data_IF_830140564680
#
_entry.id   IF_830140564680
#
_cell.length_a   1.000
_cell.length_b   1.000
_cell.length_c   1.000
_cell.angle_alpha   90.00
_cell.angle_beta   90.00
_cell.angle_gamma   90.00
#
_symmetry.space_group_name_H-M   'P 1'
#
loop_
_entity.id
_entity.type
_entity.pdbx_description
1 polymer ?
#
# COMPACT_ATOMS: atom_id res chain seq x y z
N UNK A 1 -0.47 -17.75 -6.94
CA UNK A 1 -0.97 -16.40 -7.69
C UNK A 1 0.59 -16.50 -8.60
N UNK A 2 1.11 -16.67 -9.60
CA UNK A 2 2.21 -16.80 -10.49
C UNK A 2 1.99 -16.15 -12.10
N UNK A 3 2.15 -14.72 -11.96
CA UNK A 3 1.99 -13.77 -13.06
C UNK A 3 0.76 -13.23 -14.00
N UNK A 4 -0.05 -12.48 -13.25
CA UNK A 4 -1.11 -11.74 -14.09
C UNK A 4 -0.71 -9.98 -14.37
N UNK A 5 0.47 -10.03 -14.37
CA UNK A 5 1.27 -8.64 -15.02
C UNK A 5 1.01 -8.71 -17.02
N UNK A 6 0.22 -8.51 -17.30
CA UNK A 6 -0.04 -8.76 -18.27
C UNK A 6 0.23 -6.93 -19.59
N UNK A 7 0.93 -7.28 -20.55
CA UNK A 7 1.06 -6.13 -21.09
C UNK A 7 -0.26 -6.66 -22.15
N UNK A 8 -1.11 -5.28 -22.01
CA UNK A 8 -2.25 -5.01 -23.13
C UNK A 8 -1.57 -4.39 -24.29
N UNK A 9 -1.03 -5.55 -25.85
CA UNK A 9 -0.55 -5.36 -26.33
C UNK A 9 -1.86 -4.92 -27.47
N UNK A 10 -2.32 -4.11 -27.55
CA UNK A 10 -3.09 -3.36 -28.81
C UNK A 10 -1.79 -3.10 -29.71
N UNK A 11 -1.72 -4.60 -30.67
CA UNK A 11 -0.76 -4.70 -31.42
C UNK A 11 -1.79 -3.81 -32.96
N UNK A 12 -2.09 -2.40 -33.26
CA UNK A 12 -2.39 -2.19 -34.08
C UNK A 12 -0.80 -2.28 -35.34
N UNK A 13 -1.30 -3.15 -36.31
CA UNK A 13 -0.18 -3.38 -37.42
C UNK A 13 -0.41 -2.09 -38.29
N UNK A 14 0.65 -1.23 -38.62
CA UNK A 14 0.74 -0.51 -39.82
C UNK A 14 1.24 -0.90 -40.69
N UNK A 15 0.90 -0.59 -41.35
CA UNK A 15 1.62 -0.76 -43.00
C UNK A 15 3.08 0.05 -43.19
N UNK A 16 3.94 -0.39 -43.35
CA UNK A 16 5.24 0.70 -43.74
C UNK A 16 5.29 1.06 -45.15
N UNK A 17 5.14 2.63 -45.01
CA UNK A 17 5.26 3.63 -46.03
C UNK A 17 5.31 5.05 -45.50
N UNK A 18 6.21 5.71 -45.81
CA UNK A 18 6.96 7.14 -45.85
C UNK A 18 7.07 7.94 -44.64
N UNK A 19 8.04 8.41 -44.53
CA UNK A 19 8.43 9.26 -43.30
C UNK A 19 7.32 10.47 -42.79
N UNK A 20 6.56 10.03 -42.27
CA UNK A 20 5.51 10.91 -41.21
C UNK A 20 6.11 11.52 -40.16
N UNK A 21 6.47 12.70 -39.79
CA UNK A 21 6.33 13.36 -38.53
C UNK A 21 5.50 12.30 -37.33
N UNK A 22 5.91 11.69 -36.68
CA UNK A 22 5.44 11.13 -35.23
C UNK A 22 4.20 11.70 -35.25
N UNK A 23 3.11 11.16 -35.56
CA UNK A 23 1.79 11.52 -34.86
C UNK A 23 1.81 11.85 -33.60
N UNK A 24 1.06 13.13 -32.83
CA UNK A 24 0.63 13.12 -31.86
C UNK A 24 -0.31 12.47 -30.85
N UNK A 25 -0.26 11.48 -30.44
CA UNK A 25 -1.12 10.14 -30.11
C UNK A 25 -2.56 11.07 -29.59
N UNK A 26 -3.16 10.47 -29.75
CA UNK A 26 -4.65 10.30 -29.76
C UNK A 26 -5.10 10.20 -27.93
N UNK A 27 -5.73 11.37 -27.06
CA UNK A 27 -6.27 11.09 -25.78
C UNK A 27 -6.30 9.86 -25.61
N UNK A 28 -7.11 8.73 -26.29
CA UNK A 28 -7.34 7.62 -25.59
C UNK A 28 -6.47 6.86 -25.85
N UNK A 29 -4.84 6.90 -27.11
CA UNK A 29 -3.30 6.54 -26.93
C UNK A 29 -2.59 7.19 -25.96
N UNK A 30 -2.75 8.24 -25.28
CA UNK A 30 -2.23 8.39 -24.27
C UNK A 30 -3.05 8.02 -23.00
N UNK A 31 -3.98 7.79 -22.98
CA UNK A 31 -4.66 7.55 -21.61
C UNK A 31 -4.25 6.06 -20.97
N UNK A 32 -4.05 5.39 -22.42
CA UNK A 32 -4.22 4.04 -22.39
C UNK A 32 -2.53 3.24 -22.20
N UNK A 33 -1.70 4.28 -22.67
CA UNK A 33 -0.36 4.20 -22.14
C UNK A 33 -0.04 3.86 -20.80
N UNK A 34 -0.75 5.35 -20.49
CA UNK A 34 -0.19 5.41 -18.73
C UNK A 34 -1.04 4.46 -17.85
N UNK A 35 -2.11 3.78 -18.57
CA UNK A 35 -3.00 2.90 -18.17
C UNK A 35 -1.51 1.96 -17.61
N UNK A 36 -1.16 1.43 -19.17
CA UNK A 36 -0.61 -0.05 -19.19
C UNK A 36 0.55 0.11 -18.50
N UNK A 37 1.31 1.73 -18.39
CA UNK A 37 2.26 1.62 -17.24
C UNK A 37 2.51 1.79 -16.55
N UNK A 38 0.87 1.84 -15.66
CA UNK A 38 0.54 2.10 -14.20
C UNK A 38 1.31 3.29 -13.60
N UNK A 39 0.97 4.50 -14.74
CA UNK A 39 1.58 5.50 -14.48
C UNK A 39 0.45 6.43 -13.76
N UNK A 40 -0.10 6.39 -12.78
CA UNK A 40 -1.10 7.08 -11.97
C UNK A 40 -1.45 8.21 -11.65
N UNK A 41 -0.17 8.61 -10.66
CA UNK A 41 -0.28 9.90 -10.83
C UNK A 41 -0.08 11.24 -11.73
N UNK A 42 0.64 10.73 -13.23
CA UNK A 42 -0.12 11.10 -14.68
C UNK A 42 -0.39 11.53 -14.94
N UNK A 43 -1.58 10.45 -14.87
CA UNK A 43 -2.77 9.78 -15.42
C UNK A 43 -4.18 10.94 -15.12
N UNK A 44 -3.64 11.09 -13.38
CA UNK A 44 -4.44 11.59 -12.83
C UNK A 44 -4.29 13.63 -12.80
N UNK A 45 -3.17 13.86 -13.20
CA UNK A 45 -2.71 14.23 -13.34
C UNK A 45 -3.17 15.70 -14.61
N UNK A 46 -2.92 14.42 -15.71
CA UNK A 46 -3.53 15.07 -16.86
C UNK A 46 -5.26 15.18 -16.92
N UNK A 47 -5.30 14.12 -16.63
CA UNK A 47 -7.11 13.31 -16.80
C UNK A 47 -7.94 14.45 -16.82
N UNK A 48 -7.91 15.59 -16.23
CA UNK A 48 -9.09 16.82 -16.41
C UNK A 48 -8.61 17.57 -18.04
N UNK A 49 -7.62 17.35 -18.60
CA UNK A 49 -7.43 18.20 -20.06
C UNK A 49 -7.65 16.91 -20.74
N UNK A 50 -7.49 15.98 -20.68
CA UNK A 50 -8.23 14.88 -21.76
C UNK A 50 -9.16 14.22 -21.83
N UNK A 51 -10.08 14.37 -20.96
CA UNK A 51 -11.12 13.95 -20.34
C UNK A 51 -12.23 13.85 -21.06
N UNK A 52 -12.82 14.73 -22.30
CA UNK A 52 -13.67 15.14 -23.27
C UNK A 52 -13.21 14.86 -24.49
N UNK A 53 -11.95 14.37 -24.41
CA UNK A 53 -11.45 14.05 -25.61
C UNK A 53 -11.68 12.40 -25.91
N UNK A 54 -11.43 11.70 -24.58
CA UNK A 54 -12.12 10.44 -24.32
C UNK A 54 -12.88 9.78 -24.84
N UNK A 55 -12.84 8.52 -25.73
CA UNK A 55 -13.66 8.12 -25.92
C UNK A 55 -14.26 7.00 -24.87
N UNK A 56 -15.63 6.86 -24.62
CA UNK A 56 -16.59 6.45 -23.67
C UNK A 56 -16.12 5.33 -23.06
N UNK A 57 -15.72 4.57 -23.99
CA UNK A 57 -15.00 3.11 -23.07
C UNK A 57 -13.27 3.77 -22.08
N UNK A 58 -12.17 4.02 -22.65
CA UNK A 58 -11.10 4.75 -22.37
C UNK A 58 -11.44 5.28 -20.90
N UNK A 59 -12.65 6.30 -21.29
CA UNK A 59 -13.42 7.43 -20.42
C UNK A 59 -13.50 6.79 -19.12
N UNK A 60 -14.02 5.36 -19.36
CA UNK A 60 -14.62 4.28 -17.94
C UNK A 60 -13.17 3.75 -17.70
N UNK A 61 -12.12 3.47 -18.28
CA UNK A 61 -11.20 2.49 -17.70
C UNK A 61 -10.06 3.91 -16.70
N UNK A 62 -10.26 4.65 -17.20
CA UNK A 62 -9.42 5.79 -16.54
C UNK A 62 -10.35 6.38 -15.21
N UNK A 63 -12.23 6.62 -15.06
CA UNK A 63 -12.75 6.70 -13.67
C UNK A 63 -12.64 5.47 -12.92
N UNK A 64 -12.54 3.94 -13.44
CA UNK A 64 -12.51 3.35 -12.74
C UNK A 64 -10.83 2.87 -11.76
N UNK A 65 -9.88 3.29 -12.66
CA UNK A 65 -8.51 2.96 -11.93
C UNK A 65 -8.05 4.68 -11.20
N UNK A 66 -8.84 5.31 -11.40
CA UNK A 66 -8.25 6.85 -11.16
C UNK A 66 -9.42 6.62 -9.96
N UNK A 67 -10.49 6.01 -9.32
CA UNK A 67 -11.39 6.55 -8.45
C UNK A 67 -11.02 5.33 -7.55
N UNK A 68 -10.13 4.07 -7.78
CA UNK A 68 -9.57 2.77 -6.91
C UNK A 68 -8.31 3.38 -6.43
N UNK A 69 -7.41 3.98 -7.42
CA UNK A 69 -5.83 4.63 -6.33
C UNK A 69 -6.37 5.85 -5.47
N UNK A 70 -6.99 6.93 -5.59
CA UNK A 70 -7.34 8.03 -5.39
C UNK A 70 -8.95 8.11 -4.99
N UNK A 71 -9.09 6.93 -3.92
CA UNK A 71 -9.85 6.80 -2.76
C UNK A 71 -11.50 7.46 -3.33
N UNK A 72 -11.90 7.49 -4.66
CA UNK A 72 -13.30 7.82 -5.30
C UNK A 72 -13.81 6.37 -5.52
N UNK A 73 -13.95 5.87 -4.78
CA UNK A 73 -14.44 4.03 -4.06
C UNK A 73 -15.83 4.25 -4.82
N UNK A 74 -16.66 4.64 -4.63
CA UNK A 74 -17.97 4.47 -5.06
C UNK A 74 -18.20 5.26 -6.49
N UNK A 75 -17.25 6.13 -7.39
CA UNK A 75 -16.92 6.28 -8.98
C UNK A 75 -16.36 5.43 -9.64
N UNK A 76 -15.55 4.57 -8.40
CA UNK A 76 -14.31 3.82 -9.36
C UNK A 76 -15.29 2.28 -9.55
N UNK A 77 -16.56 1.63 -8.50
CA UNK A 77 -17.51 0.78 -8.76
C UNK A 77 -18.29 0.83 -9.97
N UNK A 78 -18.94 2.12 -9.79
CA UNK A 78 -20.04 2.84 -11.05
C UNK A 78 -19.34 2.46 -12.47
N UNK A 79 -18.55 3.24 -12.37
CA UNK A 79 -17.25 2.95 -13.75
C UNK A 79 -16.84 1.72 -14.28
N UNK A 80 -16.60 0.86 -13.46
CA UNK A 80 -16.42 -0.60 -13.47
C UNK A 80 -17.97 -1.25 -13.76
N UNK A 81 -18.85 -0.99 -12.93
CA UNK A 81 -20.49 -1.77 -13.35
C UNK A 81 -20.85 -1.23 -14.59
N UNK A 82 -20.42 0.12 -15.28
CA UNK A 82 -21.02 0.05 -16.42
C UNK A 82 -20.28 -0.40 -17.70
N UNK A 83 -18.85 -0.63 -17.06
CA UNK A 83 -17.67 -1.29 -18.36
C UNK A 83 -18.35 -3.16 -18.27
N UNK A 84 -18.60 -3.69 -17.01
CA UNK A 84 -19.18 -4.94 -17.10
C UNK A 84 -20.56 -4.98 -17.92
N UNK A 85 -21.36 -4.15 -17.72
CA UNK A 85 -22.53 -4.22 -18.73
C UNK A 85 -22.62 -3.67 -19.62
N UNK A 86 -21.71 -2.73 -20.62
CA UNK A 86 -22.67 -2.20 -21.69
C UNK A 86 -21.22 -2.76 -22.07
N UNK A 87 -20.30 -3.20 -21.69
CA UNK A 87 -18.74 -2.79 -23.25
C UNK A 87 -18.38 -4.82 -22.47
N UNK A 88 -18.82 -5.53 -22.70
CA UNK A 88 -19.04 -7.01 -22.44
C UNK A 88 -17.94 -7.29 -23.98
N UNK A 89 -17.99 -6.79 -25.19
CA UNK A 89 -17.72 -7.28 -26.28
C UNK A 89 -16.41 -7.15 -26.41
N UNK A 90 -16.05 -5.72 -25.77
CA UNK A 90 -14.59 -5.25 -25.86
C UNK A 90 -14.02 -5.80 -24.94
N UNK A 91 -14.37 -6.11 -23.67
CA UNK A 91 -13.88 -6.86 -22.37
C UNK A 91 -13.81 -8.57 -22.83
N UNK A 92 -14.59 -8.88 -23.94
CA UNK A 92 -14.58 -10.31 -24.07
C UNK A 92 -13.20 -10.54 -25.08
N UNK A 93 -13.45 -9.16 -26.09
CA UNK A 93 -12.01 -9.04 -27.04
C UNK A 93 -10.71 -9.46 -26.79
N UNK A 94 -10.66 -9.57 -25.54
CA UNK A 94 -8.94 -9.80 -24.90
C UNK A 94 -9.16 -11.41 -24.66
N UNK A 95 -8.43 -12.12 -25.24
CA UNK A 95 -7.87 -13.74 -25.23
C UNK A 95 -7.70 -13.87 -24.36
N UNK A 96 -7.31 -13.52 -23.45
CA UNK A 96 -6.85 -13.56 -21.99
C UNK A 96 -7.39 -13.53 -20.72
N UNK A 97 -8.61 -12.53 -21.22
CA UNK A 97 -9.77 -12.11 -20.07
C UNK A 97 -8.66 -11.09 -18.77
N UNK A 98 -7.77 -11.00 -19.32
CA UNK A 98 -6.90 -10.45 -18.58
C UNK A 98 -7.51 -8.75 -18.11
N UNK A 99 -8.14 -7.95 -19.10
CA UNK A 99 -8.79 -6.73 -18.49
C UNK A 99 -9.79 -6.67 -18.25
N UNK A 100 -11.00 -8.47 -17.87
CA UNK A 100 -11.94 -8.66 -17.32
C UNK A 100 -11.20 -8.67 -15.56
N UNK A 101 -10.04 -9.65 -15.84
CA UNK A 101 -9.67 -10.47 -14.41
C UNK A 101 -9.46 -9.30 -13.21
N UNK A 102 -8.63 -7.85 -13.95
CA UNK A 102 -7.97 -6.77 -13.42
C UNK A 102 -9.26 -5.57 -12.98
N UNK A 103 -10.32 -5.82 -13.67
CA UNK A 103 -11.29 -4.85 -13.27
C UNK A 103 -12.10 -5.53 -12.37
N UNK A 104 -12.61 -6.78 -11.89
CA UNK A 104 -12.91 -7.55 -11.21
C UNK A 104 -12.50 -7.56 -9.76
N UNK A 105 -11.26 -8.25 -10.28
CA UNK A 105 -10.11 -7.31 -8.61
C UNK A 105 -9.79 -6.15 -8.06
N UNK A 106 -9.96 -5.04 -9.38
CA UNK A 106 -10.19 -3.68 -8.68
C UNK A 106 -11.78 -3.51 -7.98
N UNK A 107 -12.84 -3.70 -8.46
CA UNK A 107 -13.96 -3.68 -7.67
C UNK A 107 -14.49 -4.78 -6.68
N UNK A 108 -13.78 -6.18 -6.14
CA UNK A 108 -13.37 -6.85 -4.73
C UNK A 108 -12.59 -5.84 -3.69
N UNK A 109 -11.79 -5.44 -4.64
CA UNK A 109 -10.95 -4.06 -3.53
C UNK A 109 -11.57 -3.13 -3.15
N UNK A 110 -12.44 -2.53 -4.42
CA UNK A 110 -13.28 -1.82 -3.81
C UNK A 110 -14.18 -1.94 -2.95
N UNK A 111 -14.81 -3.25 -2.94
CA UNK A 111 -16.04 -3.65 -2.40
C UNK A 111 -15.00 -3.54 -0.45
N UNK A 112 -14.32 -3.98 -0.28
CA UNK A 112 -13.77 -4.34 0.52
C UNK A 112 -13.72 -3.42 1.22
N UNK A 113 -12.62 -2.20 1.09
CA UNK A 113 -12.45 -0.58 1.03
C UNK A 113 -14.22 0.23 1.38
N UNK A 114 -14.72 0.02 1.02
CA UNK A 114 -16.17 0.17 1.42
C UNK A 114 -16.90 -0.66 2.04
N UNK A 115 -16.34 -1.67 2.84
CA UNK A 115 -16.88 -3.08 3.66
C UNK A 115 -18.15 -3.20 3.23
N UNK A 116 -18.40 -3.40 1.71
CA UNK A 116 -19.74 -4.36 1.08
C UNK A 116 -19.27 -5.45 1.13
N UNK A 117 -18.87 -5.98 2.11
CA UNK A 117 -18.69 -7.43 2.11
C UNK A 117 -18.95 -9.02 2.04
N UNK A 118 -20.89 -8.40 1.88
CA UNK A 118 -21.95 -9.59 1.41
C UNK A 118 -21.90 -9.39 -0.67
N UNK A 119 -21.23 -8.04 -0.91
CA UNK A 119 -21.18 -8.10 -2.22
C UNK A 119 -20.01 -8.36 -2.86
N UNK A 120 -18.99 -8.44 -2.03
CA UNK A 120 -17.36 -9.03 -2.49
C UNK A 120 -17.54 -10.46 -2.50
N UNK A 121 -18.17 -10.77 -1.10
CA UNK A 121 -18.28 -12.38 -1.68
C UNK A 121 -19.77 -12.95 -2.20
N UNK A 122 -20.40 -12.23 -3.21
CA UNK A 122 -21.48 -12.87 -3.95
C UNK A 122 -20.60 -13.17 -5.41
N UNK A 123 -19.62 -11.89 -5.70
CA UNK A 123 -18.75 -11.56 -6.58
C UNK A 123 -18.03 -12.72 -6.73
N UNK A 124 -17.21 -12.84 -5.81
CA UNK A 124 -16.44 -14.06 -5.62
C UNK A 124 -17.16 -15.28 -6.13
N UNK A 125 -18.41 -16.00 -5.53
CA UNK A 125 -18.77 -16.78 -5.91
C UNK A 125 -18.76 -17.12 -7.41
N UNK A 126 -19.55 -15.92 -8.30
CA UNK A 126 -19.78 -15.88 -9.42
C UNK A 126 -18.15 -16.27 -10.19
N UNK A 127 -17.64 -15.38 -9.89
CA UNK A 127 -15.66 -15.82 -10.48
C UNK A 127 -15.27 -17.24 -10.09
N UNK A 128 -15.49 -17.99 -8.91
CA UNK A 128 -15.33 -19.49 -8.53
C UNK A 128 -15.45 -20.04 -9.88
N UNK A 129 -16.75 -20.07 -10.47
CA UNK A 129 -17.48 -21.12 -11.19
C UNK A 129 -17.05 -21.14 -12.41
N UNK A 130 -15.67 -20.25 -12.64
CA UNK A 130 -15.01 -20.68 -14.25
C UNK A 130 -13.44 -20.97 -13.78
N UNK A 131 -13.20 -21.37 -12.34
CA UNK A 131 -11.70 -21.56 -11.99
C UNK A 131 -11.42 -22.77 -11.95
N UNK A 132 -10.10 -23.33 -12.06
CA UNK A 132 -9.39 -24.11 -11.93
C UNK A 132 -9.93 -25.11 -10.15
N UNK A 133 -9.86 -26.38 -10.03
CA UNK A 133 -9.82 -26.86 -8.43
C UNK A 133 -8.71 -26.00 -7.54
N UNK A 134 -7.56 -25.73 -7.87
CA UNK A 134 -6.24 -25.02 -7.53
C UNK A 134 -7.06 -23.80 -7.16
N UNK A 135 -7.03 -22.89 -7.86
CA UNK A 135 -7.86 -21.38 -7.95
C UNK A 135 -9.37 -21.08 -7.48
N UNK A 136 -9.96 -21.92 -7.16
CA UNK A 136 -11.01 -22.08 -6.65
C UNK A 136 -10.67 -21.52 -5.09
N UNK A 137 -10.05 -23.09 -4.86
CA UNK A 137 -9.51 -23.26 -3.33
C UNK A 137 -9.33 -21.47 -2.36
N UNK A 138 -8.55 -20.60 -3.05
CA UNK A 138 -8.07 -19.62 -2.55
C UNK A 138 -8.97 -18.82 -2.63
N UNK A 139 -10.08 -18.43 -3.74
CA UNK A 139 -11.33 -17.74 -4.29
C UNK A 139 -12.05 -17.78 -2.81
N UNK A 140 -12.85 -19.50 -2.94
CA UNK A 140 -13.48 -19.74 -1.43
C UNK A 140 -12.95 -19.40 -0.41
N UNK A 141 -11.61 -19.55 0.07
CA UNK A 141 -11.17 -18.96 1.28
C UNK A 141 -11.28 -17.52 1.53
N UNK A 142 -11.13 -16.68 0.10
CA UNK A 142 -11.45 -15.16 0.51
C UNK A 142 -12.80 -14.83 0.70
N UNK A 143 -13.73 -16.19 0.16
CA UNK A 143 -15.10 -15.73 -0.19
C UNK A 143 -15.57 -15.50 1.19
N UNK A 144 -14.91 -16.81 2.18
CA UNK A 144 -15.42 -17.21 3.42
C UNK A 144 -15.32 -16.10 4.64
N UNK A 145 -13.53 -15.21 4.21
CA UNK A 145 -13.46 -14.44 5.01
C UNK A 145 -14.46 -12.77 4.61
N UNK A 146 -15.03 -13.08 3.07
CA UNK A 146 -16.03 -11.93 3.39
C UNK A 146 -17.10 -12.15 4.11
N UNK A 147 -17.59 -13.17 3.58
CA UNK A 147 -19.25 -13.88 4.43
C UNK A 147 -19.08 -13.66 6.16
N UNK A 148 -17.86 -14.23 6.49
CA UNK A 148 -17.43 -13.88 7.74
C UNK A 148 -17.61 -12.25 8.59
N UNK A 149 -16.90 -11.24 7.84
CA UNK A 149 -16.82 -9.58 7.70
C UNK A 149 -17.94 -9.40 7.74
N UNK A 150 -18.90 -9.72 6.97
CA UNK A 150 -20.57 -8.73 6.64
C UNK A 150 -21.63 -9.69 7.89
N UNK A 151 -21.29 -10.62 8.61
CA UNK A 151 -21.58 -10.81 9.46
C UNK A 151 -21.60 -10.23 10.98
N UNK A 152 -19.90 -9.50 11.03
CA UNK A 152 -19.49 -9.22 11.95
C UNK A 152 -19.61 -7.42 12.06
N UNK A 153 -19.73 -6.56 13.57
CA UNK A 153 -19.74 -5.35 13.59
C UNK A 153 -19.19 -4.93 12.69
N UNK A 154 -19.32 -3.73 11.79
CA UNK A 154 -18.32 -2.99 11.08
C UNK A 154 -17.43 -2.06 12.42
N UNK A 155 -16.17 -1.78 11.97
CA UNK A 155 -15.30 -1.17 12.82
C UNK A 155 -15.68 0.16 12.69
N UNK A 156 -15.82 1.02 14.07
CA UNK A 156 -16.47 2.55 13.96
C UNK A 156 -15.50 3.26 15.17
N UNK A 157 -14.89 4.28 14.91
CA UNK A 157 -14.35 5.24 15.52
C UNK A 157 -15.15 6.48 16.53
N UNK A 158 -14.61 6.69 18.03
CA UNK A 158 -15.85 7.48 18.08
C UNK A 158 -14.57 8.63 19.42
N UNK A 159 -14.93 9.61 19.01
CA UNK A 159 -13.63 10.53 19.75
C UNK A 159 -14.55 11.77 20.31
N UNK A 160 -13.57 12.51 20.82
CA UNK A 160 -14.29 13.96 21.72
C UNK A 160 -13.94 14.94 20.47
N UNK A 161 -15.04 16.23 20.80
CA UNK A 161 -14.50 16.85 19.71
C UNK A 161 -13.49 17.58 19.95
N UNK A 162 -12.89 18.21 18.85
CA UNK A 162 -11.62 19.20 18.94
C UNK A 162 -10.23 18.57 18.32
N UNK A 163 -9.28 18.85 18.98
CA UNK A 163 -7.88 18.77 18.47
C UNK A 163 -7.91 17.32 19.91
N UNK A 164 -7.18 16.25 19.35
CA UNK A 164 -6.87 15.03 19.99
C UNK A 164 -5.08 14.89 19.99
N UNK A 165 -4.50 14.56 20.99
CA UNK A 165 -3.29 14.87 20.77
C UNK A 165 -3.20 13.26 21.68
N UNK A 166 -2.43 12.42 20.56
CA UNK A 166 -2.25 11.28 21.28
C UNK A 166 -0.14 10.99 21.45
N UNK A 167 -0.26 10.00 22.37
CA UNK A 167 1.82 9.40 22.35
C UNK A 167 1.83 9.28 21.35
N UNK A 168 3.39 9.27 20.78
CA UNK A 168 3.80 9.03 19.69
C UNK A 168 5.57 9.10 20.37
N UNK A 169 5.76 7.83 20.52
CA UNK A 169 7.22 7.68 21.06
C UNK A 169 8.47 7.01 19.95
N UNK A 170 9.42 7.60 19.47
CA UNK A 170 10.42 7.00 19.24
C UNK A 170 11.02 6.15 19.78
N UNK A 171 11.16 4.65 19.50
CA UNK A 171 11.44 3.60 20.43
C UNK A 171 12.77 3.27 19.37
N UNK A 172 13.86 2.11 20.17
CA UNK A 172 14.60 1.62 19.49
C UNK A 172 14.69 0.23 20.06
N UNK A 173 14.86 -0.89 19.07
CA UNK A 173 14.59 -2.28 18.99
C UNK A 173 16.70 -2.83 18.34
N UNK A 174 17.31 -4.07 19.19
CA UNK A 174 17.84 -4.66 19.23
C UNK A 174 17.00 -6.08 18.40
N UNK A 175 17.41 -5.88 16.74
CA UNK A 175 16.89 -7.18 15.91
C UNK A 175 18.51 -7.73 15.51
N UNK A 176 18.51 -8.96 14.99
CA UNK A 176 19.80 -9.31 14.38
C UNK A 176 19.74 -8.80 12.54
N UNK A 177 21.11 -8.54 12.13
CA UNK A 177 20.89 -8.30 10.74
C UNK A 177 20.85 -9.77 10.28
N UNK A 178 20.40 -9.71 9.18
CA UNK A 178 20.00 -10.85 8.30
C UNK A 178 20.88 -11.54 7.36
N UNK A 179 21.61 -10.53 6.80
CA UNK A 179 23.20 -10.82 6.35
C UNK A 179 23.77 -11.14 7.11
N UNK A 180 24.54 -11.12 8.47
CA UNK A 180 25.51 -11.22 9.20
C UNK A 180 25.41 -11.78 10.50
N UNK A 181 24.33 -11.67 11.38
CA UNK A 181 23.70 -12.32 12.46
C UNK A 181 24.20 -10.67 13.66
N UNK A 182 25.02 -9.78 13.22
CA UNK A 182 25.33 -8.80 13.82
C UNK A 182 23.64 -7.75 14.60
N UNK A 183 24.28 -7.17 15.71
CA UNK A 183 23.33 -6.35 16.23
C UNK A 183 22.92 -5.26 15.59
N UNK A 184 21.84 -4.81 15.07
CA UNK A 184 21.65 -3.56 14.64
C UNK A 184 20.22 -3.11 15.43
N UNK A 185 20.59 -1.55 15.91
CA UNK A 185 19.22 -0.62 15.90
C UNK A 185 18.65 -0.41 15.33
N UNK A 186 17.20 -0.60 14.80
CA UNK A 186 16.14 -0.25 14.09
C UNK A 186 15.57 0.88 14.95
N UNK A 187 14.73 1.65 14.29
CA UNK A 187 13.65 2.55 15.09
C UNK A 187 12.22 2.37 14.56
N UNK A 188 11.30 2.65 15.48
CA UNK A 188 9.97 2.63 15.24
C UNK A 188 9.15 3.56 15.83
N UNK A 189 8.16 3.87 15.07
CA UNK A 189 7.15 4.90 15.90
C UNK A 189 6.16 3.79 16.65
N UNK A 190 6.01 3.99 18.02
CA UNK A 190 4.88 3.50 18.63
C UNK A 190 4.16 4.79 19.23
N UNK A 191 2.94 3.94 19.96
CA UNK A 191 1.73 4.38 20.33
C UNK A 191 1.31 3.36 21.54
N UNK A 192 0.52 3.79 22.40
CA UNK A 192 -0.01 3.05 23.58
C UNK A 192 -1.67 2.80 23.38
N UNK A 193 -1.91 1.38 23.45
CA UNK A 193 -3.03 0.98 23.27
C UNK A 193 -3.96 0.13 24.15
N UNK A 194 -4.92 0.51 24.32
CA UNK A 194 -5.75 -0.19 26.06
C UNK A 194 -6.81 -1.34 25.37
N UNK A 195 -6.75 -3.02 25.80
CA UNK A 195 -7.59 -3.49 24.95
C UNK A 195 -7.66 -4.45 26.72
N UNK A 196 -8.38 -4.60 27.08
CA UNK A 196 -9.14 -4.97 27.86
C UNK A 196 -9.22 -4.52 29.33
N UNK A 197 -8.90 -3.30 28.92
CA UNK A 197 -8.30 -2.85 30.71
C UNK A 197 -6.31 -2.89 30.81
N UNK A 198 -5.94 -3.39 29.64
CA UNK A 198 -4.40 -3.24 30.10
C UNK A 198 -3.61 -2.65 28.92
N UNK A 199 -2.77 -2.06 29.45
CA UNK A 199 -2.46 -0.80 28.22
C UNK A 199 -1.06 -1.58 27.24
N UNK A 200 -0.72 -1.75 26.37
CA UNK A 200 0.38 -2.26 25.35
C UNK A 200 0.52 -1.25 24.67
N UNK A 201 1.82 -2.42 23.97
CA UNK A 201 2.63 -0.38 22.95
C UNK A 201 2.85 -1.06 21.80
N UNK A 202 1.95 -0.78 20.55
CA UNK A 202 2.33 -0.73 19.28
C UNK A 202 2.95 -0.05 18.16
N UNK A 203 3.20 -0.92 17.17
CA UNK A 203 4.18 0.22 16.41
C UNK A 203 3.30 0.91 15.34
N UNK A 204 3.23 1.96 15.49
CA UNK A 204 2.61 2.94 14.48
C UNK A 204 3.25 2.93 12.68
N UNK A 205 2.20 2.07 11.90
CA UNK A 205 3.06 1.50 11.20
C UNK A 205 2.15 1.93 9.38
N UNK A 206 2.48 2.97 8.73
CA UNK A 206 1.70 2.93 7.78
C UNK A 206 1.79 1.97 6.53
N UNK A 207 2.91 0.54 6.35
CA UNK A 207 2.96 0.03 6.09
C UNK A 207 2.10 -1.17 5.82
N UNK A 208 1.31 -1.60 7.13
CA UNK A 208 0.61 -2.49 7.99
C UNK A 208 -1.03 -1.96 7.18
N UNK A 209 -1.34 -2.57 5.58
CA UNK A 209 -2.71 -2.75 5.24
C UNK A 209 -3.55 -3.63 5.83
N UNK A 210 -4.75 -3.25 5.28
CA UNK A 210 -5.81 -3.68 5.41
C UNK A 210 -6.52 -4.23 7.11
N UNK A 211 -5.49 -4.67 8.09
CA UNK A 211 -6.13 -4.55 9.18
C UNK A 211 -4.80 -4.30 10.19
N UNK A 212 -4.84 -4.06 11.66
CA UNK A 212 -3.72 -4.16 12.44
C UNK A 212 -3.47 -5.68 12.55
N UNK A 213 -1.78 -5.35 13.29
CA UNK A 213 -1.58 -6.79 13.45
C UNK A 213 -1.37 -7.41 14.89
N UNK A 214 -1.40 -8.04 15.60
CA UNK A 214 -0.63 -8.61 16.46
C UNK A 214 -0.28 -10.41 16.09
N UNK A 215 0.47 -10.56 17.60
CA UNK A 215 1.01 -11.82 17.71
C UNK A 215 -0.20 -13.15 18.53
N UNK A 216 0.26 -14.36 18.17
CA UNK A 216 -0.96 -15.47 18.41
C UNK A 216 -0.78 -15.10 19.89
N UNK A 217 0.46 -15.02 20.55
CA UNK A 217 0.37 -14.71 22.34
C UNK A 217 -0.01 -13.55 22.85
N UNK A 218 0.09 -12.55 22.06
CA UNK A 218 -0.60 -11.16 21.96
C UNK A 218 -2.33 -11.33 22.31
N UNK A 219 -2.93 -12.18 21.12
CA UNK A 219 -4.46 -12.60 21.00
C UNK A 219 -4.50 -13.05 22.13
N UNK A 220 -4.02 -13.91 22.65
CA UNK A 220 -4.37 -15.12 23.42
C UNK A 220 -4.47 -14.53 24.86
N UNK A 221 -3.52 -13.61 25.44
CA UNK A 221 -3.35 -12.97 26.56
C UNK A 221 -4.38 -11.80 26.66
N UNK A 222 -5.16 -11.61 25.40
CA UNK A 222 -5.89 -10.42 25.55
C UNK A 222 -7.32 -11.10 25.24
N UNK A 223 -7.44 -12.28 25.53
CA UNK A 223 -8.32 -13.18 24.73
C UNK A 223 -9.35 -12.64 23.72
N UNK A 224 -8.64 -12.29 22.72
CA UNK A 224 -9.18 -12.00 21.39
C UNK A 224 -10.12 -13.29 20.72
N UNK A 225 -11.05 -12.96 20.07
CA UNK A 225 -12.06 -13.51 19.67
C UNK A 225 -11.38 -14.10 18.01
N UNK A 226 -11.32 -15.17 17.87
CA UNK A 226 -11.03 -15.81 16.58
C UNK A 226 -11.94 -15.76 15.54
N UNK A 227 -11.96 -15.03 15.31
CA UNK A 227 -13.61 -14.92 14.12
C UNK A 227 -12.95 -15.84 12.60
N UNK A 228 -12.10 -15.83 11.91
CA UNK A 228 -11.59 -16.93 10.84
C UNK A 228 -10.16 -17.13 10.80
N UNK A 229 -10.06 -18.09 10.05
CA UNK A 229 -8.77 -18.48 10.15
C UNK A 229 -8.63 -18.83 8.35
N UNK A 230 -6.56 -18.96 8.64
CA UNK A 230 -6.09 -19.40 6.99
C UNK A 230 -6.47 -18.67 5.84
N UNK A 231 -6.35 -17.24 6.21
CA UNK A 231 -6.61 -15.97 5.29
C UNK A 231 -5.16 -15.88 4.71
N UNK A 232 -4.65 -15.85 3.38
CA UNK A 232 -3.21 -15.89 2.80
C UNK A 232 -3.25 -14.05 2.65
N UNK A 233 -2.20 -13.55 3.22
CA UNK A 233 -1.78 -12.51 3.19
C UNK A 233 -0.10 -12.20 2.78
N UNK A 234 0.27 -11.15 2.05
CA UNK A 234 1.48 -11.32 0.98
C UNK A 234 2.35 -10.08 1.90
N UNK A 235 3.53 -10.47 2.31
CA UNK A 235 4.53 -9.36 2.82
C UNK A 235 5.92 -9.72 2.10
N UNK A 236 6.76 -8.84 2.53
CA UNK A 236 8.29 -8.85 1.52
C UNK A 236 8.94 -10.28 2.14
N UNK A 237 9.08 -11.03 2.75
CA UNK A 237 9.49 -12.25 2.50
C UNK A 237 8.80 -13.18 1.58
N UNK A 238 6.94 -13.19 1.14
CA UNK A 238 6.51 -13.78 0.83
C UNK A 238 5.39 -14.02 0.84
N UNK A 239 4.09 -15.16 0.77
CA UNK A 239 3.08 -15.16 1.24
C UNK A 239 3.33 -16.38 2.82
N UNK A 240 2.20 -16.08 3.74
CA UNK A 240 1.60 -16.59 4.91
C UNK A 240 0.52 -16.94 5.07
N UNK A 241 -0.26 -17.59 6.16
CA UNK A 241 -1.69 -17.39 6.42
C UNK A 241 -1.53 -16.82 7.90
N UNK A 242 -2.51 -16.01 7.91
CA UNK A 242 -2.97 -15.12 8.93
C UNK A 242 -3.98 -15.69 9.48
N UNK A 243 -4.50 -15.66 11.36
CA UNK A 243 -6.27 -15.92 11.46
C UNK A 243 -6.64 -14.20 12.12
N UNK A 244 -7.85 -13.87 11.33
CA UNK A 244 -8.72 -12.72 11.89
C UNK A 244 -9.26 -13.07 13.28
N UNK A 245 -9.09 -12.03 14.25
CA UNK A 245 -9.64 -11.99 15.61
C UNK A 245 -10.18 -10.71 15.66
N UNK A 246 -10.95 -10.70 16.68
CA UNK A 246 -11.61 -8.82 17.07
C UNK A 246 -12.28 -9.15 18.74
N UNK A 247 -12.13 -7.93 18.79
CA UNK A 247 -12.67 -7.58 20.65
C UNK A 247 -13.68 -6.32 20.31
N UNK A 248 -14.71 -6.40 21.73
CA UNK A 248 -15.29 -4.82 21.85
C UNK A 248 -14.79 -3.91 21.49
N UNK A 249 -13.39 -2.91 21.82
CA UNK A 249 -13.01 -2.29 21.92
C UNK A 249 -11.61 -2.17 22.16
N UNK A 250 -11.26 -1.25 21.65
CA UNK A 250 -9.67 -0.86 21.98
C UNK A 250 -9.45 1.04 21.92
N UNK A 251 -9.03 1.32 23.30
CA UNK A 251 -8.44 2.89 22.90
C UNK A 251 -7.13 3.11 23.18
N UNK A 252 -6.92 4.53 21.92
CA UNK A 252 -6.07 5.52 22.43
C UNK A 252 -6.00 6.58 23.36
N UNK A 253 -5.67 6.91 23.95
CA UNK A 253 -6.37 7.93 24.86
C UNK A 253 -7.75 8.04 25.19
N UNK A 254 -8.39 9.21 24.39
CA UNK A 254 -9.73 9.58 24.64
C UNK A 254 -10.55 9.03 23.46
N UNK A 255 -9.56 8.50 22.69
CA UNK A 255 -10.21 8.02 21.05
C UNK A 255 -10.52 6.41 21.71
N UNK A 256 -11.80 6.12 21.06
CA UNK A 256 -12.48 4.45 21.25
C UNK A 256 -12.84 3.77 19.86
N UNK A 257 -12.27 3.03 19.55
CA UNK A 257 -12.33 2.27 18.44
C UNK A 257 -13.36 0.58 18.94
N UNK A 258 -14.41 1.06 18.03
CA UNK A 258 -15.44 -0.72 18.55
C UNK A 258 -15.07 -1.42 17.79
N UNK A 259 -14.97 -2.88 18.07
CA UNK A 259 -14.75 -3.78 16.67
C UNK A 259 -13.86 -4.05 15.98
N UNK A 260 -12.98 -3.21 16.45
CA UNK A 260 -11.39 -3.64 15.73
C UNK A 260 -10.51 -5.14 15.10
N UNK A 261 -10.46 -4.94 13.72
CA UNK A 261 -9.90 -6.43 13.47
C UNK A 261 -8.95 -6.43 13.48
N UNK A 262 -8.01 -7.70 14.46
CA UNK A 262 -6.58 -7.67 13.97
C UNK A 262 -6.17 -8.72 13.54
N UNK A 263 -5.39 -8.73 12.36
CA UNK A 263 -4.39 -10.48 11.78
C UNK A 263 -3.88 -10.58 12.54
N UNK A 264 -4.21 -11.92 13.41
CA UNK A 264 -3.05 -12.58 13.76
C UNK A 264 -1.86 -13.33 13.32
N UNK A 265 -1.06 -13.71 13.27
CA UNK A 265 0.25 -14.49 13.15
C UNK A 265 1.01 -15.02 14.12
N UNK A 266 1.22 -16.68 13.74
CA UNK A 266 1.97 -17.01 14.73
C UNK A 266 3.69 -16.77 14.59
N UNK A 267 4.40 -16.66 15.44
CA UNK A 267 5.82 -16.51 15.45
C UNK A 267 6.62 -17.50 14.80
N UNK A 268 7.26 -17.42 13.80
CA UNK A 268 8.43 -18.63 12.99
C UNK A 268 9.07 -18.33 13.48
N UNK A 269 10.18 -19.30 13.20
CA UNK A 269 11.87 -18.62 13.39
C UNK A 269 11.92 -17.96 12.64
N UNK A 270 11.32 -17.14 11.39
CA UNK A 270 11.95 -16.08 10.20
C UNK A 270 11.10 -14.52 11.34
N UNK A 271 10.36 -14.84 11.63
CA UNK A 271 9.81 -14.26 12.54
C UNK A 271 10.81 -13.58 14.04
N UNK A 272 11.07 -14.21 14.17
CA UNK A 272 12.05 -14.62 15.54
C UNK A 272 13.34 -13.29 14.95
N UNK A 273 13.98 -13.70 13.52
CA UNK A 273 14.99 -13.04 12.94
C UNK A 273 15.10 -11.91 12.59
N UNK A 274 14.11 -11.31 12.63
CA UNK A 274 13.45 -9.67 12.31
C UNK A 274 13.37 -8.78 13.32
N UNK A 275 12.74 -9.73 14.72
CA UNK A 275 12.78 -8.98 15.94
C UNK A 275 11.49 -9.76 16.72
N UNK A 276 11.09 -9.57 17.54
CA UNK A 276 9.97 -9.80 18.11
C UNK A 276 8.61 -8.97 18.03
N UNK A 277 7.80 -8.78 16.79
CA UNK A 277 6.78 -7.79 17.58
C UNK A 277 5.69 -8.41 17.44
N UNK A 278 5.16 -7.70 18.82
CA UNK A 278 3.89 -8.22 19.77
C UNK A 278 2.68 -7.99 18.78
N UNK A 279 2.64 -6.43 18.66
CA UNK A 279 1.40 -5.68 18.26
C UNK A 279 1.83 -4.09 17.19
N UNK A 280 0.93 -4.38 15.91
CA UNK A 280 1.65 -3.11 14.84
C UNK A 280 -0.38 -2.64 14.82
N UNK A 281 -0.53 -0.99 14.88
CA UNK A 281 -0.97 -0.60 14.55
C UNK A 281 -1.03 0.00 13.08
N UNK A 282 -2.43 -0.61 12.66
CA UNK A 282 -2.24 -0.55 10.73
C UNK A 282 -2.88 0.82 10.15
N UNK A 283 -3.18 0.61 9.17
CA UNK A 283 -4.02 1.67 8.24
C UNK A 283 -5.32 1.75 8.41
N UNK A 284 -5.79 0.73 9.10
CA UNK A 284 -7.33 0.75 9.18
C UNK A 284 -7.89 1.46 10.29
N UNK A 285 -7.00 1.71 11.21
CA UNK A 285 -7.23 2.64 12.57
C UNK A 285 -7.37 4.39 11.36
N UNK A 286 -5.68 4.23 10.86
CA UNK A 286 -5.57 5.74 10.31
C UNK A 286 -6.35 6.40 8.88
N UNK A 287 -6.82 5.29 8.34
CA UNK A 287 -8.13 5.49 7.65
C UNK A 287 -9.09 6.27 8.55
N UNK A 288 -9.81 5.20 9.50
CA UNK A 288 -11.23 5.93 10.30
C UNK A 288 -10.66 6.77 11.21
N UNK A 289 -9.77 7.55 11.21
CA UNK A 289 -8.99 8.71 12.17
C UNK A 289 -9.50 9.72 11.00
N UNK A 290 -9.16 9.73 10.05
CA UNK A 290 -8.88 10.53 8.97
C UNK A 290 -7.67 11.60 8.58
N UNK A 291 -7.52 12.44 8.70
CA UNK A 291 -6.23 13.38 8.78
C UNK A 291 -5.48 13.13 10.41
N UNK A 292 -4.39 12.57 9.73
CA UNK A 292 -3.37 12.69 10.75
C UNK A 292 -2.00 13.62 10.78
N UNK A 293 -1.71 14.20 11.91
CA UNK A 293 -0.75 14.97 11.77
C UNK A 293 0.42 14.55 12.94
N UNK A 294 1.77 13.69 12.30
CA UNK A 294 2.59 13.25 13.52
C UNK A 294 3.54 14.41 13.86
N UNK A 295 4.26 14.18 14.96
CA UNK A 295 4.99 15.45 15.69
C UNK A 295 5.92 14.17 16.41
N UNK A 296 6.93 14.31 15.30
CA UNK A 296 7.79 12.93 15.92
C UNK A 296 9.54 13.53 16.88
N UNK A 297 9.49 14.60 16.43
CA UNK A 297 10.41 15.75 17.18
C UNK A 297 9.68 15.86 18.93
N UNK A 298 8.21 15.69 18.70
CA UNK A 298 7.78 16.58 20.24
C UNK A 298 6.95 15.53 21.00
N UNK A 299 7.03 14.17 20.05
CA UNK A 299 6.34 13.02 21.02
C UNK A 299 5.03 12.74 20.97
N UNK A 300 4.25 13.29 19.85
CA UNK A 300 3.11 12.99 19.50
C UNK A 300 2.31 12.75 18.22
N UNK A 301 1.32 12.23 18.40
CA UNK A 301 0.22 12.80 16.92
C UNK A 301 -0.60 13.70 17.32
N UNK A 302 -1.11 13.78 16.04
CA UNK A 302 -2.66 14.32 16.49
C UNK A 302 -3.61 14.38 15.44
N UNK A 303 -5.35 14.02 16.06
CA UNK A 303 -6.33 13.87 15.10
C UNK A 303 -6.58 15.59 15.00
N UNK A 304 -6.47 16.56 14.19
CA UNK A 304 -6.82 17.81 14.29
C UNK A 304 -8.47 18.02 14.29
N UNK A 305 -8.48 19.04 15.15
CA UNK A 305 -10.33 19.47 15.25
C UNK A 305 -10.89 20.18 13.68
N UNK A 306 -10.37 20.33 12.84
CA UNK A 306 -9.95 20.62 11.61
C UNK A 306 -9.04 20.64 10.64
N UNK A 307 -9.57 19.44 9.80
CA UNK A 307 -8.62 18.91 8.43
C UNK A 307 -7.65 19.80 7.80
N UNK A 308 -6.83 19.84 7.37
CA UNK A 308 -6.19 21.28 6.54
C UNK A 308 -7.07 20.23 4.83
N UNK A 309 -6.93 20.90 4.26
CA UNK A 309 -7.12 21.19 2.64
C UNK A 309 -6.30 20.38 2.10
N UNK A 310 -6.64 19.41 1.12
CA UNK A 310 -5.64 19.14 0.01
C UNK A 310 -4.80 20.81 -0.34
N UNK A 311 -3.40 19.91 -0.29
CA UNK A 311 -2.13 20.82 -1.08
C UNK A 311 -2.54 21.61 -2.74
N UNK A 312 -2.22 22.89 -2.90
CA UNK A 312 -2.29 23.29 -4.19
C UNK A 312 -1.69 22.22 -5.28
N UNK A 313 -0.52 21.64 -4.72
CA UNK A 313 0.31 20.64 -5.39
C UNK A 313 -0.70 19.47 -5.95
N UNK A 314 -1.57 19.22 -5.11
CA UNK A 314 -3.08 18.02 -6.00
C UNK A 314 -2.72 16.88 -4.88
N UNK A 315 -3.02 15.34 -5.27
CA UNK A 315 -2.53 14.33 -4.47
C UNK A 315 -1.30 13.94 -4.83
N UNK A 316 -0.68 13.62 -4.07
CA UNK A 316 0.76 13.18 -4.05
C UNK A 316 0.60 11.69 -3.64
N UNK A 317 -0.32 10.88 -3.36
CA UNK A 317 -0.66 9.78 -2.36
C UNK A 317 -1.47 9.04 -3.06
N UNK A 318 -1.44 7.82 -3.42
CA UNK A 318 -2.43 6.88 -4.00
C UNK A 318 -2.41 5.38 -2.86
N UNK A 319 -3.57 4.69 -3.46
CA UNK A 319 -3.66 3.54 -2.30
C UNK A 319 -3.55 2.19 -3.84
N UNK A 320 -2.62 1.64 -3.53
CA UNK A 320 -2.17 0.45 -4.87
C UNK A 320 -3.26 -0.58 -3.94
N UNK A 321 -4.44 -1.13 -4.99
CA UNK A 321 -5.27 -1.84 -4.74
C UNK A 321 -4.60 -3.26 -4.77
N UNK A 322 -4.05 -3.60 -5.26
CA UNK A 322 -3.29 -5.38 -5.78
C UNK A 322 -2.00 -5.65 -4.44
N UNK A 323 -1.50 -4.55 -4.23
CA UNK A 323 -0.54 -5.22 -2.91
C UNK A 323 -1.38 -4.48 -1.94
N UNK A 324 -2.25 -3.58 -1.33
CA UNK A 324 -2.72 -2.75 -0.59
C UNK A 324 -2.10 -2.06 0.37
N UNK A 325 -0.95 -1.37 -0.31
CA UNK A 325 0.37 -0.36 -0.04
C UNK A 325 0.17 1.10 -0.35
N UNK A 326 0.26 2.24 0.47
CA UNK A 326 0.45 3.52 -0.03
C UNK A 326 0.79 4.12 -0.02
N UNK A 327 1.12 4.94 -1.62
CA UNK A 327 2.44 5.03 -2.58
C UNK A 327 2.62 6.78 -2.73
N UNK A 328 3.63 6.87 -2.06
CA UNK A 328 3.64 8.19 -1.97
C UNK A 328 4.69 8.90 -3.27
N UNK A 329 4.39 9.69 -4.21
CA UNK A 329 4.64 10.40 -5.04
C UNK A 329 5.82 11.18 -4.54
N UNK A 330 7.21 10.64 -4.76
CA UNK A 330 8.53 11.47 -4.05
C UNK A 330 9.10 11.73 -4.72
N UNK A 331 9.72 13.11 -4.80
CA UNK A 331 11.17 13.67 -5.32
C UNK A 331 12.42 12.96 -5.44
N UNK A 332 13.03 12.66 -5.69
CA UNK A 332 14.27 11.84 -5.46
C UNK A 332 15.28 12.39 -5.82
N UNK A 333 16.79 12.93 -4.98
CA UNK A 333 17.70 13.68 -5.35
C UNK A 333 17.31 14.78 -6.18
N UNK A 334 16.92 15.70 -6.44
CA UNK A 334 16.02 17.03 -6.88
C UNK A 334 16.10 16.24 -8.67
N UNK A 335 15.91 15.33 -8.66
CA UNK A 335 15.70 14.71 -10.34
C UNK A 335 14.48 14.17 -10.59
N UNK A 336 14.18 13.06 -9.85
CA UNK A 336 13.24 12.36 -10.40
C UNK A 336 11.98 12.30 -9.44
N UNK A 337 10.68 12.15 -9.63
CA UNK A 337 9.57 12.20 -9.09
C UNK A 337 8.74 10.79 -8.78
N UNK A 338 9.09 9.76 -7.96
CA UNK A 338 8.98 8.26 -8.23
C UNK A 338 7.81 7.94 -7.29
N UNK A 339 7.18 7.19 -7.38
CA UNK A 339 5.98 6.33 -6.60
C UNK A 339 7.06 5.64 -6.08
N UNK A 340 7.13 5.90 -4.27
CA UNK A 340 7.36 5.22 -3.24
C UNK A 340 6.70 4.89 -1.96
N UNK A 341 6.67 3.12 -1.49
CA UNK A 341 6.25 2.94 -0.32
C UNK A 341 6.16 4.02 0.97
N UNK A 342 5.36 4.41 1.27
CA UNK A 342 4.99 4.80 2.66
C UNK A 342 4.88 4.01 3.61
N UNK A 343 5.77 3.92 4.53
CA UNK A 343 5.85 2.94 5.45
C UNK A 343 6.77 3.66 6.81
N UNK A 344 6.41 3.95 7.67
CA UNK A 344 6.75 3.99 8.68
C UNK A 344 6.69 3.29 9.85
N UNK A 345 6.73 1.53 9.49
CA UNK A 345 7.02 0.16 10.04
C UNK A 345 8.35 0.03 9.61
N UNK A 346 9.19 0.35 8.21
CA UNK A 346 9.89 0.01 7.69
C UNK A 346 11.15 1.03 8.52
N UNK A 347 12.28 0.04 9.24
CA UNK A 347 13.51 1.48 9.87
C UNK A 347 14.42 2.23 8.67
N UNK A 348 14.49 1.71 7.38
CA UNK A 348 15.51 2.66 6.51
C UNK A 348 14.62 2.80 5.34
N UNK A 349 14.76 3.67 4.96
CA UNK A 349 13.90 4.57 3.48
C UNK A 349 15.32 3.40 2.20
N UNK A 350 15.05 2.97 1.49
CA UNK A 350 15.38 2.11 0.54
C UNK A 350 14.78 2.65 -1.08
N UNK A 351 16.00 2.66 -1.99
CA UNK A 351 15.79 2.28 -3.64
C UNK A 351 15.52 0.94 -4.05
N UNK A 352 14.31 0.78 -4.82
CA UNK A 352 14.13 -0.76 -5.29
C UNK A 352 15.17 -1.03 -7.16
N UNK A 353 15.25 -1.96 -7.42
CA UNK A 353 15.76 -2.75 -8.74
C UNK A 353 15.02 -1.17 -9.34
N UNK A 354 14.05 -1.17 -9.92
CA UNK A 354 13.55 -0.04 -11.02
C UNK A 354 13.82 1.37 -10.67
N UNK A 355 14.70 1.37 -9.36
CA UNK A 355 15.42 3.17 -9.78
C UNK A 355 17.06 2.57 -9.91
N UNK A 356 17.40 1.50 -9.64
CA UNK A 356 19.11 0.89 -9.68
C UNK A 356 19.12 1.08 -11.58
N UNK A 357 17.95 0.29 -12.05
CA UNK A 357 17.61 0.22 -13.61
C UNK A 357 17.87 1.35 -14.36
N UNK A 358 16.96 2.73 -13.50
CA UNK A 358 17.04 4.27 -14.15
C UNK A 358 18.04 4.79 -14.00
N UNK A 359 18.59 4.45 -13.49
CA UNK A 359 20.39 5.43 -13.16
C UNK A 359 21.70 4.43 -12.74
N UNK A 360 21.67 3.06 -13.41
CA UNK A 360 22.18 2.01 -13.52
C UNK A 360 24.03 2.53 -14.13
N UNK A 361 23.74 2.92 -15.07
CA UNK A 361 25.42 3.62 -15.24
C UNK A 361 26.07 4.74 -13.87
N UNK A 362 25.15 5.61 -13.43
CA UNK A 362 25.86 6.45 -12.61
C UNK A 362 25.54 5.73 -11.10
N UNK A 363 25.23 5.02 -10.53
CA UNK A 363 25.20 4.36 -9.53
C UNK A 363 26.29 2.93 -9.66
N UNK A 364 26.51 2.49 -10.79
CA UNK A 364 27.59 1.39 -10.62
C UNK A 364 28.68 2.57 -10.94
N UNK A 365 28.83 3.17 -11.21
CA UNK A 365 29.98 4.39 -11.23
C UNK A 365 30.71 4.77 -9.94
N UNK A 366 29.39 5.57 -9.25
CA UNK A 366 29.44 6.21 -7.88
C UNK A 366 29.18 5.54 -6.46
N UNK A 367 28.72 4.46 -6.52
CA UNK A 367 27.74 3.53 -5.56
C UNK A 367 28.82 2.26 -4.90
N UNK A 368 29.01 2.22 -3.54
CA UNK A 368 29.80 1.51 -3.19
C UNK A 368 29.38 0.34 -2.47
N UNK A 369 29.16 -0.89 -3.75
CA UNK A 369 28.69 -2.10 -3.96
C UNK A 369 28.78 -2.70 -2.85
N UNK A 370 27.19 -3.86 -2.43
CA UNK A 370 26.81 -4.48 -1.31
C UNK A 370 26.19 -5.86 -1.36
N UNK A 371 26.21 -6.40 -0.33
CA UNK A 371 25.19 -7.61 -0.19
C UNK A 371 24.45 -6.38 0.72
N UNK A 372 22.70 -6.84 0.30
CA UNK A 372 21.68 -5.97 1.00
C UNK A 372 21.06 -7.13 1.36
N UNK A 373 19.94 -6.85 2.78
CA UNK A 373 18.59 -8.29 2.62
C UNK A 373 17.97 -6.85 3.09
N UNK A 374 16.24 -7.61 3.12
CA UNK A 374 15.10 -6.85 3.69
C UNK A 374 14.24 -8.44 4.74
N UNK A 375 13.84 -8.20 5.79
CA UNK A 375 13.05 -8.97 6.20
C UNK A 375 11.82 -7.99 6.85
N UNK A 376 11.24 -8.84 6.78
CA UNK A 376 9.09 -8.70 7.29
C UNK A 376 7.90 -9.95 7.15
N UNK A 377 6.70 -9.91 7.52
CA UNK A 377 6.12 -10.71 7.02
C UNK A 377 6.32 -12.02 5.69
N UNK A 378 6.16 -12.64 6.00
CA UNK A 378 6.73 -13.89 5.26
C UNK A 378 8.49 -14.71 4.95
N UNK A 379 9.38 -13.56 5.89
CA UNK A 379 10.17 -14.31 5.77
C UNK A 379 11.57 -13.07 5.51
N UNK A 380 12.88 -13.35 4.64
CA UNK A 380 14.07 -12.29 4.60
C UNK A 380 14.47 -12.69 3.04
N UNK A 381 14.15 -11.71 2.00
CA UNK A 381 14.85 -11.73 1.23
C UNK A 381 16.59 -11.08 1.20
N UNK A 382 17.19 -11.84 0.64
CA UNK A 382 18.94 -11.32 0.42
C UNK A 382 19.19 -11.25 -0.99
N UNK A 383 20.37 -10.40 -1.46
CA UNK A 383 20.31 -9.61 -2.63
C UNK A 383 21.71 -8.50 -2.88
N UNK A 384 21.84 -8.14 -3.85
CA UNK A 384 22.91 -7.28 -3.92
C UNK A 384 22.58 -5.54 -3.99
N UNK A 385 23.26 -4.78 -3.97
CA UNK A 385 23.08 -3.41 -4.02
C UNK A 385 23.99 -2.44 -4.03
N UNK A 386 23.69 -1.58 -3.52
CA UNK A 386 24.76 -0.24 -3.60
C UNK A 386 24.34 0.66 -2.65
N UNK A 387 25.14 1.33 -2.06
CA UNK A 387 25.51 2.45 -1.02
C UNK A 387 25.62 3.45 -1.42
N UNK A 388 24.45 4.86 -1.63
CA UNK A 388 24.62 5.72 -2.39
C UNK A 388 24.23 6.79 -1.16
N UNK A 389 25.18 8.01 -0.99
CA UNK A 389 25.64 9.27 -0.37
C UNK A 389 24.73 10.69 -0.47
N UNK A 390 24.45 10.66 0.92
CA UNK A 390 23.82 12.44 0.32
C UNK A 390 22.36 12.24 -0.22
N UNK A 391 21.71 11.40 -0.51
CA UNK A 391 20.40 11.33 -1.30
C UNK A 391 19.03 12.45 -0.34
N UNK A 392 18.62 13.28 -1.04
CA UNK A 392 17.45 14.01 -0.72
C UNK A 392 16.36 13.79 -1.39
N UNK A 393 15.82 13.55 0.17
CA UNK A 393 13.92 13.17 -0.68
C UNK A 393 13.64 14.72 -0.09
N UNK A 394 12.18 14.64 -0.81
CA UNK A 394 11.28 15.74 -0.94
C UNK A 394 9.54 15.25 -1.00
N UNK A 395 8.71 15.36 0.30
CA UNK A 395 7.35 14.72 0.52
C UNK A 395 6.82 16.13 0.56
N UNK A 396 5.76 16.68 -0.57
CA UNK A 396 5.18 17.69 -0.34
C UNK A 396 6.30 19.11 -0.91
N UNK A 397 6.39 20.02 0.09
CA UNK A 397 7.49 20.95 0.44
C UNK A 397 8.76 20.88 1.14
N UNK A 398 8.63 19.62 2.10
CA UNK A 398 9.56 19.62 2.82
C UNK A 398 10.42 18.33 1.76
N UNK A 399 12.01 18.86 2.34
CA UNK A 399 13.09 18.31 2.00
C UNK A 399 13.94 17.49 3.03
N UNK A 400 14.24 16.04 3.45
CA UNK A 400 15.36 16.24 3.90
C UNK A 400 16.44 14.71 3.04
N UNK A 401 17.89 15.13 3.72
CA UNK A 401 18.85 14.50 3.37
C UNK A 401 19.56 13.25 4.06
N UNK A 402 19.24 12.00 3.61
CA UNK A 402 20.36 11.12 4.40
C UNK A 402 21.49 10.87 4.03
N UNK A 403 22.39 10.39 4.69
CA UNK A 403 23.80 10.72 4.62
C UNK A 403 24.10 9.12 3.94
N UNK A 404 23.31 8.11 4.24
CA UNK A 404 23.25 6.53 3.49
C UNK A 404 22.13 5.91 3.12
N UNK A 405 22.30 5.83 1.91
CA UNK A 405 20.65 4.97 1.25
C UNK A 405 21.58 3.89 0.49
N UNK A 406 20.39 2.66 0.83
CA UNK A 406 21.20 1.44 -0.44
C UNK A 406 19.78 1.56 -1.27
N UNK A 407 20.70 0.88 -2.37
CA UNK A 407 19.49 1.16 -3.80
C UNK A 407 19.87 -0.50 -3.71
N UNK A 408 18.57 -1.19 -4.09
CA UNK A 408 18.90 -2.58 -3.99
C UNK A 408 19.26 -2.96 -5.61
N UNK A 409 20.18 -3.69 -5.95
CA UNK A 409 20.22 -3.86 -7.33
C UNK A 409 19.19 -5.40 -8.23
N UNK A 410 19.26 -6.32 -6.94
CA UNK A 410 18.70 -7.40 -7.46
C UNK A 410 18.22 -8.27 -6.08
N UNK A 411 16.86 -8.42 -5.97
CA UNK A 411 16.51 -9.87 -5.17
C UNK A 411 15.71 -10.91 -5.22
N UNK A 412 16.58 -11.43 -6.84
CA UNK A 412 15.85 -12.31 -7.46
C UNK A 412 14.70 -12.04 -8.11
N UNK A 413 14.01 -13.20 -8.16
CA UNK A 413 12.49 -13.42 -8.75
C UNK A 413 11.23 -12.44 -7.76
N UNK A 414 11.68 -12.18 -6.26
CA UNK A 414 10.81 -11.56 -5.56
C UNK A 414 10.94 -9.94 -5.83
N UNK A 415 12.29 -9.19 -6.85
CA UNK A 415 12.17 -8.20 -7.15
C UNK A 415 10.69 -7.28 -7.50
N UNK A 416 10.21 -7.81 -8.50
CA UNK A 416 9.16 -7.44 -9.02
C UNK A 416 7.82 -6.66 -8.59
N UNK A 417 8.02 -5.37 -8.05
CA UNK A 417 7.15 -4.59 -7.55
C UNK A 417 7.59 -3.54 -8.42
N UNK A 418 6.13 -2.37 -9.06
CA UNK A 418 6.27 -1.17 -9.98
C UNK A 418 6.79 -0.38 -9.16
N UNK A 419 7.14 -0.07 -7.98
CA UNK A 419 7.45 1.14 -7.35
C UNK A 419 9.30 1.67 -7.19
N UNK A 420 9.99 2.32 -6.81
CA UNK A 420 11.14 2.89 -6.73
C UNK A 420 11.61 2.53 -5.64
N UNK A 421 10.94 2.27 -4.56
CA UNK A 421 12.03 2.33 -2.87
C UNK A 421 10.33 2.14 -2.08
N UNK A 422 11.06 2.44 -0.81
CA UNK A 422 10.17 2.76 0.57
C UNK A 422 10.93 3.73 1.29
N UNK A 423 10.25 4.48 1.62
CA UNK A 423 10.60 6.03 2.85
C UNK A 423 9.86 5.02 4.05
N UNK A 424 11.20 4.89 4.76
CA UNK A 424 10.78 4.65 6.07
C UNK A 424 11.69 5.64 7.04
N UNK A 425 11.73 5.01 8.50
CA UNK A 425 11.71 5.80 9.69
C UNK A 425 13.00 6.61 9.94
N UNK A 426 14.01 6.29 8.98
CA UNK A 426 15.51 7.22 9.30
C UNK A 426 15.57 8.56 8.49
N UNK A 427 13.87 8.65 7.70
CA UNK A 427 13.61 9.99 6.98
C UNK A 427 12.43 10.42 8.00
N UNK A 428 11.43 10.05 8.05
CA UNK A 428 10.51 10.51 8.64
C UNK A 428 10.56 11.11 10.31
N UNK A 429 11.59 10.27 10.86
CA UNK A 429 11.98 11.24 12.02
C UNK A 429 12.71 12.75 12.10
N UNK A 430 12.77 12.85 10.69
CA UNK A 430 13.97 14.27 10.58
C UNK A 430 13.20 15.32 10.53
N UNK A 431 11.78 14.87 9.97
CA UNK A 431 10.69 15.75 9.70
C UNK A 431 10.06 16.72 11.13
N UNK A 432 9.71 17.90 11.37
CA UNK A 432 8.84 18.50 12.17
C UNK A 432 7.48 17.80 12.10
N UNK A 433 7.08 18.26 11.19
CA UNK A 433 5.17 18.24 10.98
C UNK A 433 5.65 16.58 9.51
N UNK A 434 4.88 16.36 10.11
CA UNK A 434 4.19 15.02 8.79
C UNK A 434 2.84 15.22 8.67
N UNK A 435 1.86 15.60 7.70
CA UNK A 435 0.88 15.33 8.00
C UNK A 435 0.25 14.47 6.73
N UNK A 436 -1.00 13.20 6.83
CA UNK A 436 -1.29 12.35 6.02
C UNK A 436 -3.05 12.09 5.99
N UNK A 437 -3.54 12.37 4.82
CA UNK A 437 -4.78 12.39 4.82
C UNK A 437 -5.22 10.83 3.45
N UNK A 438 -5.38 9.78 4.14
CA UNK A 438 -5.37 8.77 2.98
C UNK A 438 -6.87 9.04 2.50
N UNK A 439 -7.94 9.51 3.32
CA UNK A 439 -9.46 10.24 2.55
C UNK A 439 -9.17 11.09 1.53
N UNK A 440 -7.98 11.53 1.58
CA UNK A 440 -7.81 13.07 0.22
C UNK A 440 -6.81 12.87 -0.11
N UNK A 441 -6.11 11.77 -0.19
CA UNK A 441 -4.96 11.06 -0.55
C UNK A 441 -3.52 11.91 -0.67
N UNK A 442 -3.53 12.89 0.58
CA UNK A 442 -2.32 13.78 0.36
C UNK A 442 -0.98 13.07 1.59
N UNK A 443 0.56 13.31 0.92
CA UNK A 443 1.10 13.46 2.16
C UNK A 443 1.90 15.06 2.27
N UNK A 444 1.88 15.93 3.55
CA UNK A 444 3.23 17.01 3.45
C UNK A 444 3.80 16.45 4.76
N UNK A 445 5.05 17.34 4.25
CA UNK A 445 6.28 17.21 5.25
C UNK A 445 7.04 18.55 5.33
N UNK A 446 7.54 18.88 6.46
CA UNK A 446 8.09 19.80 7.22
C UNK A 446 9.38 19.66 7.80
#
# INVERSE_FOLDING_TARGET
>A
MKKLLLALFLVFTLPLSACKQPAVPTADEQAAALINAQEWFRLEACYPEIRDELSPFVRLLCEASLGSHFNRLPESCNAIGTLLNDYQQELFADPEGSMLGWLLSMLIGNLQELGAYEQAADLLTQFAAGQSEEERASTLATQRWFQTMARHPRTSLTKPDGEIRLPLTVGSETVKSPLDGTDKKVHNFYTDITIGGRTERFIFDTGCSGASFVSAEFAKRHDLEIICDSISVSGIGGNGFVKFATTDSMQIGPVTIRHPYFMVFDNDEASDQIGHIEAVLGTDFMRLAGQIELRPKEGFFLLPATPEPTPASGRNLMHDTSSGQYILNTLVAGKDTVPMVFDTGNSRTGLSPNYYTLHREEIDRSGKKRETAAGGFGGILRGTGYDLKNITFTIGDGSRTLKKVTVTADFGPASEQPYFGSLGMDLFEKFDRIVFDFGRMFVTAE
#
